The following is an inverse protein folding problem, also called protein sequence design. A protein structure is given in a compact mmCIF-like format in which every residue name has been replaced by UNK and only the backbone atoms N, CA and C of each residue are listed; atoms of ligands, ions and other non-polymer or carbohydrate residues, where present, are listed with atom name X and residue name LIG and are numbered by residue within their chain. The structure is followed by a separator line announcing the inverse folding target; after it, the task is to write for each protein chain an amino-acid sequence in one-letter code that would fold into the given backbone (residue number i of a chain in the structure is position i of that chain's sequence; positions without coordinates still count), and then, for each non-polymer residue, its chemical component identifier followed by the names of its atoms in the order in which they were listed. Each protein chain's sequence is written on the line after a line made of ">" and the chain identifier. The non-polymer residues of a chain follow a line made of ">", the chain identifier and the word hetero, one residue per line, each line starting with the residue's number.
data_IF_367464965198
#
_entry.id   IF_367464965198
#
_cell.length_a   1.000
_cell.length_b   1.000
_cell.length_c   1.000
_cell.angle_alpha   90.00
_cell.angle_beta   90.00
_cell.angle_gamma   90.00
#
_symmetry.space_group_name_H-M   'P 1'
#
loop_
_entity.id
_entity.type
_entity.pdbx_description
1 polymer ?
#
# COMPACT_ATOMS: atom_id res chain seq x y z
N UNK A 1 -12.74 16.60 -26.00
CA UNK A 1 -12.88 17.78 -26.07
C UNK A 1 -11.37 18.71 -25.50
N UNK A 2 -10.55 17.71 -24.78
CA UNK A 2 -8.95 18.56 -24.41
C UNK A 2 -8.18 18.82 -25.49
N UNK A 3 -8.12 18.23 -26.79
CA UNK A 3 -7.21 18.69 -28.26
C UNK A 3 -7.58 19.85 -29.00
N UNK A 4 -8.71 20.56 -28.45
CA UNK A 4 -9.18 21.39 -29.25
C UNK A 4 -8.87 22.96 -28.44
N UNK A 5 -9.38 22.47 -27.02
CA UNK A 5 -8.61 23.75 -25.68
C UNK A 5 -7.37 24.34 -26.12
N UNK A 6 -6.88 22.82 -26.04
CA UNK A 6 -4.97 23.10 -25.88
C UNK A 6 -4.47 23.84 -27.61
N UNK A 7 -5.04 24.01 -28.63
CA UNK A 7 -4.56 24.41 -29.49
C UNK A 7 -4.68 26.07 -29.41
N UNK A 8 -6.48 26.28 -29.14
CA UNK A 8 -6.56 27.36 -29.26
C UNK A 8 -6.01 28.57 -27.67
N UNK A 9 -5.36 27.72 -27.16
CA UNK A 9 -4.45 28.26 -25.88
C UNK A 9 -3.54 28.78 -26.63
N UNK A 10 -2.52 28.16 -27.69
CA UNK A 10 -1.56 28.26 -28.32
C UNK A 10 -1.99 29.18 -29.25
N UNK A 11 -2.87 29.02 -29.93
CA UNK A 11 -2.67 30.25 -30.85
C UNK A 11 -3.33 31.47 -30.13
N UNK A 12 -3.92 31.67 -28.85
CA UNK A 12 -3.97 33.24 -27.89
C UNK A 12 -2.69 33.17 -27.42
N UNK A 13 -1.76 32.58 -26.86
CA UNK A 13 -0.33 32.92 -26.66
C UNK A 13 0.37 33.73 -27.61
N UNK A 14 0.03 33.21 -29.10
CA UNK A 14 0.92 33.62 -30.19
C UNK A 14 0.27 34.47 -30.46
N UNK A 15 -0.67 35.37 -30.54
CA UNK A 15 -1.35 36.67 -30.91
C UNK A 15 -1.23 38.01 -29.24
N UNK A 16 -0.60 37.15 -28.07
CA UNK A 16 -0.02 37.74 -27.18
C UNK A 16 1.91 38.29 -27.71
N UNK A 17 2.21 37.23 -28.03
CA UNK A 17 3.26 37.73 -28.35
C UNK A 17 3.85 38.00 -29.75
N UNK A 18 3.11 38.26 -30.67
CA UNK A 18 2.66 38.94 -31.90
C UNK A 18 2.04 40.25 -31.73
N UNK A 19 2.38 40.87 -30.60
CA UNK A 19 1.00 42.10 -30.46
C UNK A 19 1.62 42.95 -29.25
N UNK A 20 2.81 42.34 -28.95
CA UNK A 20 3.23 43.18 -28.27
C UNK A 20 4.83 44.07 -28.67
N UNK A 21 5.62 43.20 -29.81
CA UNK A 21 6.44 43.73 -30.91
C UNK A 21 6.01 45.28 -31.78
N UNK A 22 4.98 45.68 -31.41
CA UNK A 22 4.22 46.94 -32.29
C UNK A 22 3.90 47.78 -31.36
N UNK A 23 4.25 48.25 -30.32
CA UNK A 23 4.30 49.61 -30.10
C UNK A 23 5.76 50.11 -29.23
N UNK A 24 6.68 50.99 -30.11
CA UNK A 24 7.24 52.18 -29.70
C UNK A 24 8.33 52.02 -30.43
N UNK A 25 8.61 52.59 -32.04
CA UNK A 25 9.60 53.02 -32.61
C UNK A 25 9.36 54.41 -33.21
N UNK A 26 9.04 55.20 -31.94
CA UNK A 26 9.28 56.81 -32.06
C UNK A 26 10.72 56.88 -32.09
N UNK A 27 11.37 57.06 -33.10
CA UNK A 27 12.47 57.95 -33.96
C UNK A 27 12.20 58.94 -34.32
N UNK A 28 12.35 59.78 -33.07
CA UNK A 28 12.65 61.20 -33.92
C UNK A 28 14.29 61.05 -33.15
N UNK A 29 14.56 61.33 -34.91
CA UNK A 29 16.21 61.50 -34.44
C UNK A 29 16.66 62.87 -35.27
N UNK A 30 16.99 63.89 -33.98
CA UNK A 30 17.88 64.39 -33.96
C UNK A 30 18.77 64.51 -32.79
N UNK A 31 19.54 63.72 -32.79
CA UNK A 31 20.65 63.04 -31.84
C UNK A 31 21.95 63.80 -32.94
N UNK A 32 22.85 64.56 -32.15
CA UNK A 32 23.94 65.02 -32.35
C UNK A 32 24.95 64.12 -32.93
N UNK A 33 25.62 63.58 -34.03
CA UNK A 33 27.01 62.53 -34.01
C UNK A 33 27.68 62.68 -32.65
N UNK A 34 27.71 63.44 -31.83
CA UNK A 34 27.94 62.82 -30.14
C UNK A 34 27.01 62.39 -29.25
N UNK A 35 25.87 61.93 -29.55
CA UNK A 35 25.01 61.66 -28.62
C UNK A 35 25.06 60.21 -29.00
N UNK A 36 24.58 60.00 -30.32
CA UNK A 36 24.43 58.53 -31.06
C UNK A 36 25.73 57.42 -30.69
N UNK A 37 27.22 58.52 -30.55
CA UNK A 37 28.44 57.62 -30.25
C UNK A 37 28.20 57.38 -28.66
N UNK A 38 27.96 58.50 -27.94
CA UNK A 38 28.05 58.00 -26.59
C UNK A 38 26.98 57.10 -26.11
N UNK A 39 25.88 56.83 -26.67
CA UNK A 39 25.32 56.07 -26.81
C UNK A 39 25.44 54.43 -26.91
N UNK A 40 26.13 54.18 -28.24
CA UNK A 40 26.74 53.48 -28.46
C UNK A 40 28.02 52.68 -27.94
N UNK A 41 29.19 53.59 -27.72
CA UNK A 41 29.93 53.45 -26.35
C UNK A 41 29.38 52.79 -25.00
N UNK A 42 27.96 53.47 -24.49
CA UNK A 42 27.50 53.17 -23.34
C UNK A 42 26.91 51.55 -23.52
N UNK A 43 26.35 51.27 -25.12
CA UNK A 43 26.09 50.03 -25.46
C UNK A 43 27.56 49.07 -25.51
N UNK A 44 28.25 49.12 -26.04
CA UNK A 44 29.30 48.54 -26.21
C UNK A 44 30.02 48.00 -24.50
N UNK A 45 29.53 49.01 -23.56
CA UNK A 45 30.46 49.09 -22.60
C UNK A 45 29.51 48.21 -21.74
N UNK A 46 28.53 48.35 -21.66
CA UNK A 46 27.54 47.09 -20.61
C UNK A 46 27.39 45.63 -21.68
N UNK A 47 27.99 45.50 -22.84
CA UNK A 47 28.14 44.15 -23.35
C UNK A 47 29.40 43.78 -23.03
N UNK A 48 30.49 44.56 -22.94
CA UNK A 48 31.62 43.97 -22.63
C UNK A 48 31.86 43.96 -20.90
N UNK A 49 30.84 44.24 -20.41
CA UNK A 49 30.78 44.09 -18.35
C UNK A 49 29.76 42.71 -18.56
N UNK A 50 28.86 42.75 -19.69
CA UNK A 50 28.10 41.21 -19.29
C UNK A 50 28.39 40.45 -19.50
N UNK A 51 29.54 40.24 -20.79
CA UNK A 51 30.27 39.15 -21.27
C UNK A 51 32.04 39.21 -20.63
N UNK A 52 32.18 39.57 -19.86
CA UNK A 52 33.43 39.67 -18.72
C UNK A 52 33.04 38.18 -18.36
N UNK A 53 34.80 37.79 -18.24
CA UNK A 53 34.36 36.87 -17.72
C UNK A 53 34.54 36.17 -16.27
N UNK A 54 34.52 37.28 -15.36
CA UNK A 54 34.19 37.22 -14.05
C UNK A 54 32.41 36.82 -14.27
N UNK A 55 31.79 37.42 -14.72
CA UNK A 55 30.25 37.77 -14.75
C UNK A 55 29.69 36.34 -15.58
N UNK A 56 30.31 35.89 -16.07
CA UNK A 56 30.16 34.68 -17.12
C UNK A 56 30.46 33.55 -15.82
N UNK A 57 31.29 33.68 -15.55
CA UNK A 57 31.82 32.19 -14.20
C UNK A 57 30.47 32.53 -13.44
N UNK A 58 30.32 33.56 -12.64
CA UNK A 58 29.18 33.95 -11.59
C UNK A 58 28.06 33.45 -11.78
N UNK A 59 27.62 33.53 -13.27
CA UNK A 59 26.28 33.24 -13.78
C UNK A 59 26.44 31.60 -14.24
N UNK A 60 27.52 31.44 -14.44
CA UNK A 60 27.84 29.41 -14.34
C UNK A 60 27.54 28.84 -12.91
N UNK A 61 27.72 29.48 -11.91
CA UNK A 61 28.11 28.76 -10.47
C UNK A 61 26.64 29.12 -9.95
N UNK A 62 26.10 30.24 -10.32
CA UNK A 62 24.92 30.55 -9.77
C UNK A 62 23.93 29.16 -10.65
N UNK A 63 23.85 28.84 -11.53
CA UNK A 63 23.58 27.86 -12.68
C UNK A 63 23.65 26.32 -12.46
N UNK A 64 24.98 26.27 -11.69
CA UNK A 64 25.70 24.61 -11.22
C UNK A 64 24.77 25.09 -10.06
N UNK A 65 25.11 25.65 -9.16
CA UNK A 65 24.27 25.40 -7.48
C UNK A 65 22.89 25.47 -7.49
N UNK A 66 22.09 26.00 -8.90
CA UNK A 66 20.52 25.93 -9.03
C UNK A 66 20.39 24.28 -9.77
N UNK A 67 21.84 24.01 -10.41
CA UNK A 67 20.99 22.84 -11.25
C UNK A 67 21.11 21.34 -9.90
N UNK A 68 22.12 21.95 -9.27
CA UNK A 68 22.88 20.26 -8.19
C UNK A 68 21.89 20.36 -7.22
N UNK A 69 20.93 21.80 -6.49
CA UNK A 69 20.22 21.77 -5.70
C UNK A 69 18.42 21.03 -6.47
N UNK A 70 18.49 21.47 -7.71
CA UNK A 70 17.31 20.64 -8.46
C UNK A 70 17.51 19.34 -8.78
N UNK A 71 18.77 18.88 -8.62
CA UNK A 71 19.11 17.60 -8.98
C UNK A 71 19.09 16.64 -7.51
N UNK A 72 19.52 17.24 -6.31
CA UNK A 72 19.17 16.91 -4.99
C UNK A 72 17.89 16.63 -5.18
N UNK A 73 16.99 17.77 -5.41
CA UNK A 73 15.29 17.84 -4.64
C UNK A 73 14.56 16.75 -5.61
N UNK A 74 15.03 16.38 -6.82
CA UNK A 74 14.91 15.04 -7.53
C UNK A 74 14.68 14.18 -7.38
N UNK A 75 16.69 14.07 -6.68
CA UNK A 75 16.70 12.33 -5.96
C UNK A 75 15.77 12.07 -4.70
N UNK A 76 15.97 13.51 -3.95
CA UNK A 76 15.21 13.04 -2.98
C UNK A 76 13.70 12.27 -2.90
N UNK A 77 12.86 13.11 -4.27
CA UNK A 77 11.47 13.31 -4.69
C UNK A 77 11.28 11.84 -5.15
N UNK A 78 12.61 11.49 -6.07
CA UNK A 78 12.66 9.79 -6.04
C UNK A 78 12.63 9.01 -5.10
N UNK A 79 13.74 8.85 -4.10
CA UNK A 79 13.91 8.52 -3.40
C UNK A 79 12.32 8.46 -2.53
N UNK A 80 11.57 9.04 -2.14
CA UNK A 80 10.54 9.06 -1.41
C UNK A 80 9.26 8.71 -2.17
N UNK A 81 9.72 8.59 -3.48
CA UNK A 81 8.56 7.86 -4.63
C UNK A 81 8.41 6.49 -4.18
N UNK A 82 9.64 5.61 -4.36
CA UNK A 82 10.53 4.13 -4.49
C UNK A 82 9.69 3.72 -2.54
N UNK A 83 10.12 4.78 -1.74
CA UNK A 83 9.70 4.35 -0.28
C UNK A 83 8.04 4.08 -0.21
N UNK A 84 7.57 5.20 -1.03
CA UNK A 84 5.92 5.30 -1.31
C UNK A 84 5.53 4.04 -1.74
N UNK A 85 5.63 3.82 -3.01
CA UNK A 85 5.87 2.56 -3.88
C UNK A 85 5.51 1.15 -2.97
N UNK A 86 6.94 1.29 -2.40
CA UNK A 86 7.17 0.00 -1.56
C UNK A 86 5.97 -0.22 -0.08
N UNK A 87 5.74 1.26 0.30
CA UNK A 87 4.50 1.13 1.18
C UNK A 87 3.51 0.60 0.84
N UNK A 88 3.09 1.26 -0.35
CA UNK A 88 1.78 0.78 -0.67
C UNK A 88 1.66 -0.14 -1.17
N UNK A 89 2.69 -1.07 -1.86
CA UNK A 89 2.55 -2.37 -1.78
C UNK A 89 2.59 -2.82 -1.12
N UNK A 90 3.18 -3.36 -0.22
CA UNK A 90 2.53 -3.66 1.51
C UNK A 90 1.53 -3.53 1.63
N UNK A 91 0.79 -2.14 1.87
CA UNK A 91 0.06 -1.94 2.90
C UNK A 91 -1.52 -2.84 1.68
N UNK A 92 -1.48 -2.54 0.49
CA UNK A 92 -2.09 -3.45 -0.31
C UNK A 92 -1.92 -4.99 0.30
N UNK A 93 -0.90 -5.57 -0.07
CA UNK A 93 -1.24 -7.17 0.35
C UNK A 93 -1.56 -7.47 1.88
N UNK A 94 -1.13 -6.46 2.66
CA UNK A 94 -2.16 -6.81 4.43
C UNK A 94 -3.50 -6.44 3.87
N UNK A 95 -4.04 -5.50 3.13
CA UNK A 95 -5.73 -4.97 3.39
C UNK A 95 -6.27 -6.24 2.26
N UNK A 96 -5.31 -7.05 1.27
CA UNK A 96 -6.19 -8.21 0.66
C UNK A 96 -6.19 -9.16 2.28
N UNK A 97 -5.25 -9.48 2.62
CA UNK A 97 -4.94 -10.71 3.56
C UNK A 97 -6.16 -10.38 5.02
N UNK A 98 -5.92 -8.92 5.27
CA UNK A 98 -7.67 -8.61 6.38
C UNK A 98 -8.39 -8.91 6.20
N UNK A 99 -8.90 -8.63 4.72
CA UNK A 99 -10.06 -9.02 4.02
C UNK A 99 -10.37 -10.87 4.22
N UNK A 100 -9.26 -11.37 3.65
CA UNK A 100 -9.54 -12.77 3.38
C UNK A 100 -9.77 -13.31 4.94
N UNK A 101 -9.55 -12.68 5.75
CA UNK A 101 -9.14 -13.28 7.37
C UNK A 101 -10.93 -12.79 7.43
N UNK A 102 -11.24 -11.40 7.95
CA UNK A 102 -12.87 -11.13 8.27
C UNK A 102 -13.89 -12.44 7.45
N UNK A 103 -13.51 -13.18 6.14
CA UNK A 103 -14.28 -13.46 5.47
C UNK A 103 -14.16 -14.69 6.33
N UNK A 104 -12.89 -15.40 6.58
CA UNK A 104 -12.55 -16.76 7.13
C UNK A 104 -13.51 -16.90 8.75
N UNK A 105 -13.33 -15.55 9.66
CA UNK A 105 -13.98 -15.89 10.50
C UNK A 105 -15.45 -15.51 10.77
N UNK A 106 -16.20 -15.29 9.56
CA UNK A 106 -17.23 -15.37 9.42
C UNK A 106 -17.70 -16.95 8.99
N UNK A 107 -17.48 -17.50 8.34
CA UNK A 107 -17.49 -18.64 7.95
C UNK A 107 -17.34 -19.63 8.78
N UNK A 108 -16.01 -19.69 10.25
CA UNK A 108 -15.89 -20.47 10.84
C UNK A 108 -17.30 -21.12 11.44
N UNK A 109 -18.12 -20.12 12.08
CA UNK A 109 -19.10 -20.60 13.24
C UNK A 109 -20.27 -21.64 11.73
N UNK A 110 -20.24 -21.42 10.71
CA UNK A 110 -20.65 -22.45 9.20
C UNK A 110 -20.06 -23.79 9.51
N UNK A 111 -18.64 -23.72 9.68
CA UNK A 111 -18.11 -24.68 10.01
C UNK A 111 -18.31 -25.84 11.19
N UNK A 112 -18.54 -24.67 12.48
CA UNK A 112 -18.98 -25.61 13.95
C UNK A 112 -20.24 -25.86 13.89
N UNK A 113 -21.27 -25.55 13.23
CA UNK A 113 -22.64 -26.17 13.35
C UNK A 113 -22.35 -27.31 12.28
N UNK A 114 -21.79 -27.58 11.18
CA UNK A 114 -21.24 -28.85 10.85
C UNK A 114 -20.43 -30.52 11.40
N UNK A 115 -19.71 -29.22 12.06
CA UNK A 115 -18.92 -30.24 13.03
C UNK A 115 -20.31 -30.31 14.74
N UNK A 116 -20.86 -29.83 14.90
CA UNK A 116 -21.99 -30.21 15.99
C UNK A 116 -22.88 -31.08 15.06
N UNK A 117 -23.59 -30.95 13.86
CA UNK A 117 -24.56 -31.57 13.10
C UNK A 117 -24.10 -33.13 12.93
N UNK A 118 -22.57 -33.18 12.73
CA UNK A 118 -22.03 -34.51 12.21
C UNK A 118 -22.19 -35.33 13.62
N UNK A 119 -21.70 -34.75 14.81
CA UNK A 119 -21.86 -35.57 16.41
C UNK A 119 -22.78 -35.95 16.51
N UNK A 120 -24.20 -35.01 15.93
CA UNK A 120 -25.66 -35.41 16.24
C UNK A 120 -26.61 -36.53 15.14
N UNK A 121 -25.14 -36.98 14.27
CA UNK A 121 -25.97 -37.60 12.83
C UNK A 121 -26.23 -38.86 13.22
N UNK A 122 -27.17 -39.39 12.91
CA UNK A 122 -27.67 -41.43 12.76
C UNK A 122 -26.21 -41.80 11.99
N UNK A 123 -25.79 -42.47 13.52
CA UNK A 123 -24.22 -43.35 12.19
C UNK A 123 -24.98 -44.92 11.70
N UNK A 124 -26.24 -45.12 12.24
CA UNK A 124 -27.23 -46.31 11.34
C UNK A 124 -28.24 -45.85 11.03
N UNK A 125 -28.71 -47.16 9.55
CA UNK A 125 -30.64 -46.71 9.52
C UNK A 125 -30.12 -45.71 8.16
N UNK A 126 -31.48 -45.25 7.57
CA UNK A 126 -31.74 -44.75 6.32
C UNK A 126 -30.81 -43.24 6.41
N UNK A 127 -31.28 -42.50 7.65
CA UNK A 127 -30.01 -41.75 8.07
C UNK A 127 -28.64 -41.72 7.79
N UNK A 128 -27.78 -42.61 7.30
CA UNK A 128 -26.88 -43.11 7.65
C UNK A 128 -26.11 -42.51 6.28
N UNK A 129 -27.00 -42.55 5.33
CA UNK A 129 -26.51 -42.09 3.48
C UNK A 129 -26.52 -40.83 3.78
N UNK A 130 -27.13 -39.82 4.39
CA UNK A 130 -27.42 -38.38 4.03
C UNK A 130 -26.29 -38.30 5.37
N UNK A 131 -26.15 -38.43 6.51
CA UNK A 131 -25.15 -37.75 7.28
C UNK A 131 -23.77 -38.05 6.35
N UNK A 132 -23.39 -39.44 5.74
CA UNK A 132 -22.01 -39.69 4.81
C UNK A 132 -22.15 -38.67 3.83
N UNK A 133 -23.12 -38.18 3.09
CA UNK A 133 -23.42 -36.78 2.39
C UNK A 133 -22.82 -35.84 2.94
N UNK A 134 -23.21 -35.29 3.54
CA UNK A 134 -22.80 -34.19 4.89
C UNK A 134 -21.49 -34.07 4.74
N UNK A 135 -20.90 -35.00 5.45
CA UNK A 135 -19.63 -35.60 5.69
C UNK A 135 -18.48 -35.24 4.59
N UNK A 136 -19.11 -35.33 3.67
CA UNK A 136 -18.31 -35.53 2.35
C UNK A 136 -18.28 -33.69 1.80
N UNK A 137 -19.16 -33.20 2.07
CA UNK A 137 -19.39 -31.24 2.08
C UNK A 137 -18.38 -31.02 2.88
N UNK A 138 -18.53 -31.30 4.41
CA UNK A 138 -17.98 -30.93 5.51
C UNK A 138 -16.28 -31.07 4.57
N UNK A 139 -15.56 -31.88 4.60
CA UNK A 139 -14.18 -32.64 4.19
C UNK A 139 -13.67 -31.75 3.08
N UNK A 140 -14.96 -31.29 2.00
CA UNK A 140 -14.77 -30.76 0.82
C UNK A 140 -14.51 -29.20 1.40
N UNK A 141 -15.01 -28.59 2.42
CA UNK A 141 -15.11 -27.43 2.83
C UNK A 141 -13.79 -27.33 3.57
N UNK A 142 -13.36 -28.07 4.62
CA UNK A 142 -12.00 -28.04 5.16
C UNK A 142 -10.87 -27.74 4.12
N UNK A 143 -11.13 -28.69 3.12
CA UNK A 143 -9.71 -29.03 2.17
C UNK A 143 -9.68 -27.69 1.53
N UNK A 144 -10.78 -26.78 0.93
CA UNK A 144 -10.87 -25.61 0.31
C UNK A 144 -10.26 -24.38 1.49
N UNK A 145 -10.52 -24.76 3.03
CA UNK A 145 -9.99 -23.52 3.49
C UNK A 145 -8.88 -23.86 4.14
N UNK A 146 -8.24 -24.99 4.10
CA UNK A 146 -6.96 -25.52 4.02
C UNK A 146 -6.42 -24.72 2.86
N UNK A 147 -6.52 -25.30 1.57
CA UNK A 147 -5.55 -24.90 0.61
C UNK A 147 -5.72 -22.52 0.51
N UNK A 148 -7.05 -22.11 0.86
CA UNK A 148 -7.10 -20.38 1.42
C UNK A 148 -6.21 -20.45 2.57
N UNK A 149 -5.18 -21.29 2.99
CA UNK A 149 -4.40 -21.46 4.05
C UNK A 149 -4.66 -21.16 5.57
N UNK A 150 -6.11 -21.03 5.61
CA UNK A 150 -7.05 -21.79 7.04
C UNK A 150 -6.47 -22.90 7.98
N UNK A 151 -6.14 -22.74 8.54
CA UNK A 151 -5.51 -24.37 9.47
C UNK A 151 -6.37 -24.08 10.80
N UNK A 152 -6.68 -25.39 11.02
CA UNK A 152 -7.68 -25.80 12.83
C UNK A 152 -5.76 -26.36 13.36
N UNK A 153 -6.40 -25.77 14.75
CA UNK A 153 -5.51 -25.77 15.94
C UNK A 153 -5.41 -27.21 16.24
N UNK A 154 -4.32 -27.70 16.50
CA UNK A 154 -4.57 -29.33 17.25
C UNK A 154 -3.45 -28.68 18.69
N UNK A 155 -5.01 -28.83 19.80
CA UNK A 155 -4.24 -28.38 20.90
C UNK A 155 -4.63 -30.04 22.06
N UNK A 156 -5.50 -30.89 21.47
CA UNK A 156 -5.76 -31.98 22.56
C UNK A 156 -4.42 -33.00 23.05
N UNK A 157 -4.14 -32.88 24.34
CA UNK A 157 -2.91 -33.11 24.82
C UNK A 157 -2.03 -32.52 24.64
N UNK A 158 -1.50 -31.08 24.12
CA UNK A 158 -0.53 -30.80 24.00
C UNK A 158 -0.52 -29.56 25.17
N UNK A 159 0.53 -28.98 25.88
CA UNK A 159 0.92 -27.85 26.98
C UNK A 159 -0.35 -26.39 26.41
N UNK A 160 -0.90 -25.98 27.01
CA UNK A 160 -1.64 -24.85 27.28
C UNK A 160 -0.69 -23.43 26.56
N UNK A 161 -1.10 -23.01 25.61
CA UNK A 161 -0.48 -21.35 25.39
C UNK A 161 -1.42 -20.34 25.14
N UNK A 162 -1.56 -19.54 26.08
CA UNK A 162 -2.55 -18.35 25.89
C UNK A 162 -2.22 -17.90 24.44
N UNK A 163 -1.36 -17.44 23.94
CA UNK A 163 -1.55 -16.90 22.73
C UNK A 163 -2.67 -17.95 21.63
N UNK A 164 -2.85 -19.15 21.70
CA UNK A 164 -3.40 -20.01 20.64
C UNK A 164 -4.80 -20.37 21.39
N UNK A 165 -4.54 -20.60 22.45
CA UNK A 165 -5.65 -21.22 23.21
C UNK A 165 -6.43 -20.38 24.56
N UNK A 166 -7.97 -20.74 24.99
CA UNK A 166 -8.39 -19.60 25.62
C UNK A 166 -9.15 -21.31 26.49
N UNK A 167 -8.48 -20.90 27.50
CA UNK A 167 -9.21 -22.16 28.88
C UNK A 167 -10.32 -21.36 29.30
N UNK A 168 -11.68 -22.24 29.35
CA UNK A 168 -13.02 -21.67 29.86
C UNK A 168 -12.98 -22.51 30.81
N UNK A 169 -12.29 -24.01 30.83
CA UNK A 169 -12.37 -24.68 32.27
C UNK A 169 -11.25 -25.45 32.54
N UNK A 170 -11.49 -25.62 33.86
CA UNK A 170 -10.29 -26.11 34.24
C UNK A 170 -10.78 -28.03 35.17
N UNK A 171 -10.24 -28.60 34.73
CA UNK A 171 -10.59 -30.30 35.15
C UNK A 171 -9.05 -30.61 35.95
N UNK A 172 -9.24 -31.28 37.24
CA UNK A 172 -8.44 -31.94 38.03
C UNK A 172 -8.36 -33.22 37.10
N UNK A 173 -7.08 -33.41 36.83
CA UNK A 173 -7.24 -34.75 36.47
C UNK A 173 -5.50 -35.41 36.20
N UNK A 174 -5.28 -36.03 37.53
CA UNK A 174 -3.44 -36.69 37.53
C UNK A 174 -2.98 -37.29 36.23
N UNK A 175 -3.88 -37.83 35.26
CA UNK A 175 -3.54 -38.30 34.44
C UNK A 175 -2.97 -37.68 33.19
N UNK A 176 -3.54 -36.44 32.79
CA UNK A 176 -3.20 -35.32 31.38
C UNK A 176 -2.00 -34.80 32.35
N UNK A 177 -1.32 -34.40 33.29
CA UNK A 177 -0.42 -34.14 33.52
C UNK A 177 -1.08 -31.96 33.54
N UNK A 178 -0.42 -31.48 34.24
CA UNK A 178 -0.17 -30.31 34.90
C UNK A 178 -0.20 -28.94 33.59
N UNK A 179 -1.56 -28.12 33.65
CA UNK A 179 -1.46 -27.64 32.49
C UNK A 179 -1.53 -27.49 30.73
N UNK A 180 -2.21 -29.24 30.79
CA UNK A 180 -2.38 -29.39 29.64
C UNK A 180 -3.93 -29.68 28.98
N UNK A 181 -4.01 -29.44 27.57
CA UNK A 181 -4.86 -29.32 27.24
C UNK A 181 -6.24 -30.85 26.99
N UNK A 182 -6.58 -31.24 27.67
CA UNK A 182 -7.69 -32.22 28.20
C UNK A 182 -8.47 -32.19 27.44
N UNK A 183 -9.33 -31.36 27.02
CA UNK A 183 -10.08 -31.50 25.91
C UNK A 183 -10.73 -30.14 25.12
N UNK A 184 -11.27 -30.13 23.45
CA UNK A 184 -11.28 -28.69 22.84
C UNK A 184 -12.57 -28.69 22.71
N UNK A 185 -13.14 -27.72 23.55
CA UNK A 185 -14.70 -27.84 23.45
C UNK A 185 -15.00 -27.16 21.87
N UNK A 186 -14.27 -26.16 21.27
CA UNK A 186 -14.92 -25.46 20.14
C UNK A 186 -13.09 -25.25 19.18
N UNK A 187 -13.25 -25.57 18.11
CA UNK A 187 -12.01 -25.56 17.39
C UNK A 187 -10.90 -24.54 17.15
N UNK A 188 -9.97 -24.11 17.50
CA UNK A 188 -9.36 -22.89 16.95
C UNK A 188 -9.23 -22.89 15.56
N UNK A 189 -8.30 -21.79 15.08
CA UNK A 189 -8.27 -21.82 13.20
C UNK A 189 -6.93 -20.83 13.62
N UNK A 190 -5.94 -20.96 12.47
CA UNK A 190 -4.81 -19.89 11.91
C UNK A 190 -5.44 -19.42 10.63
N UNK A 191 -4.75 -18.60 10.23
CA UNK A 191 -4.79 -17.96 9.10
C UNK A 191 -3.39 -17.73 8.17
N UNK A 192 -2.53 -18.52 7.85
CA UNK A 192 -1.09 -18.38 7.55
C UNK A 192 -0.17 -18.45 9.00
N UNK A 193 0.46 -17.16 9.13
CA UNK A 193 0.91 -17.60 10.37
C UNK A 193 0.10 -16.12 11.84
N UNK A 194 -1.12 -16.22 11.54
CA UNK A 194 -1.81 -15.05 12.20
C UNK A 194 -3.26 -16.36 13.07
N UNK A 195 -3.73 -15.90 13.98
CA UNK A 195 -4.25 -16.52 14.70
C UNK A 195 -5.70 -16.17 14.77
N UNK A 196 -7.02 -16.53 13.69
CA UNK A 196 -8.42 -16.05 13.57
C UNK A 196 -8.97 -16.18 15.00
N UNK A 197 -9.16 -17.42 15.39
CA UNK A 197 -9.72 -17.64 16.32
C UNK A 197 -9.26 -18.74 17.41
N UNK A 198 -9.00 -18.12 18.62
CA UNK A 198 -8.03 -19.33 19.58
C UNK A 198 -9.03 -20.96 19.98
N UNK A 199 -8.56 -21.66 20.24
CA UNK A 199 -9.40 -22.85 20.12
C UNK A 199 -9.46 -22.70 22.16
N UNK A 200 -11.00 -22.74 22.36
CA UNK A 200 -11.52 -23.27 23.44
C UNK A 200 -11.46 -24.66 24.06
N UNK A 201 -10.53 -23.96 25.10
CA UNK A 201 -9.62 -25.57 25.95
C UNK A 201 -10.37 -25.74 27.53
N UNK A 202 -10.57 -27.02 27.95
CA UNK A 202 -11.02 -27.44 29.02
C UNK A 202 -9.46 -27.94 29.29
N UNK A 203 -8.11 -27.07 30.57
CA UNK A 203 -7.00 -27.32 30.96
C UNK A 203 -6.96 -28.52 31.85
N UNK A 204 -6.33 -29.61 32.11
CA UNK A 204 -5.92 -30.03 33.56
C UNK A 204 -5.11 -29.87 34.37
N UNK A 205 -5.12 -29.11 36.07
CA UNK A 205 -4.85 -28.72 36.68
C UNK A 205 -4.13 -30.02 37.45
#
# INVERSE_FOLDING_TARGET
>A
MEEKDFKREQEENKEVLEGEEASKVDTEADETPEEAAAKAAAMEAEVDEAFSDENLEEKQDKKDIAIADLTDRLKRSMAEFDNFRKRSEKEKATMFDMGARSIAEKILPIVDNFERAMVAAPKEGDGKAFADGITMIYNQLKKTLEDLGVKPIDCVGQAFDPNFHNAVMHIEDESLGENVVAEELLKGYMYKDSVLRHSMVKVAN
#
